data_IF_614696996689
#
_entry.id   IF_614696996689
#
_cell.length_a   1.000
_cell.length_b   1.000
_cell.length_c   1.000
_cell.angle_alpha   90.00
_cell.angle_beta   90.00
_cell.angle_gamma   90.00
#
_symmetry.space_group_name_H-M   'P 1'
#
loop_
_entity.id
_entity.type
_entity.pdbx_description
1 polymer ?
#
# COMPACT_ATOMS: atom_id res chain seq x y z
N UNK A 1 -4.57 -11.16 17.29
CA UNK A 1 -4.06 -9.74 17.36
C UNK A 1 -2.90 -9.75 16.44
N UNK A 2 -3.15 -8.81 15.09
CA UNK A 2 -3.74 -7.54 15.40
C UNK A 2 -3.90 -7.06 13.48
N UNK A 3 -5.33 -7.29 13.30
CA UNK A 3 -5.87 -6.50 12.23
C UNK A 3 -5.85 -5.78 11.43
N UNK A 4 -5.27 -5.12 10.64
CA UNK A 4 -4.26 -3.99 10.16
C UNK A 4 -3.68 -3.22 11.13
N UNK A 5 -1.91 -3.67 10.87
CA UNK A 5 -1.01 -2.63 11.20
C UNK A 5 -0.67 -2.23 10.07
N UNK A 6 -1.52 -2.33 8.92
CA UNK A 6 -0.77 -1.30 7.88
C UNK A 6 -2.02 -0.64 7.22
N UNK A 7 -1.77 0.66 7.00
CA UNK A 7 -2.79 1.65 6.16
C UNK A 7 -2.35 1.57 4.64
N UNK A 8 -2.80 1.37 4.02
CA UNK A 8 -3.04 1.63 2.62
C UNK A 8 -2.80 2.92 1.88
N UNK A 9 -2.38 4.19 1.26
CA UNK A 9 -3.28 5.14 0.44
C UNK A 9 -2.34 4.99 -1.30
N UNK A 10 -3.27 5.11 -1.96
CA UNK A 10 -2.72 5.14 -3.54
C UNK A 10 -3.55 6.39 -3.84
N UNK A 11 -2.85 7.15 -4.02
CA UNK A 11 -2.91 8.69 -4.65
C UNK A 11 -3.22 8.69 -5.97
N UNK A 12 -4.56 9.41 -6.48
CA UNK A 12 -4.95 9.43 -7.29
C UNK A 12 -4.49 10.81 -8.36
N UNK A 13 -4.20 11.56 -7.63
CA UNK A 13 -3.86 12.98 -7.82
C UNK A 13 -2.99 14.18 -6.53
N UNK A 14 -3.20 15.33 -6.57
CA UNK A 14 -3.18 16.25 -5.69
C UNK A 14 -3.88 16.60 -4.74
N UNK A 15 -3.64 15.99 -3.33
CA UNK A 15 -4.36 15.69 -2.20
C UNK A 15 -5.68 15.03 -2.43
N UNK A 16 -5.84 13.89 -3.35
CA UNK A 16 -6.61 12.80 -3.38
C UNK A 16 -5.93 11.57 -3.47
N UNK A 17 -6.44 10.75 -2.24
CA UNK A 17 -6.04 9.65 -1.98
C UNK A 17 -7.28 8.28 -1.89
N UNK A 18 -7.10 7.11 -2.38
CA UNK A 18 -8.15 6.13 -1.96
C UNK A 18 -7.41 5.32 -0.55
N UNK A 19 -7.79 5.70 0.53
CA UNK A 19 -7.41 5.25 1.55
C UNK A 19 -7.94 3.81 2.09
N UNK A 20 -7.09 2.92 2.59
CA UNK A 20 -7.35 1.18 2.84
C UNK A 20 -6.63 0.80 4.27
N UNK A 21 -7.74 0.71 5.64
CA UNK A 21 -7.05 0.41 7.04
C UNK A 21 -6.84 1.43 7.68
N UNK A 22 -6.81 1.27 8.95
CA UNK A 22 -6.96 2.27 10.07
C UNK A 22 -6.46 3.64 10.50
N UNK A 23 -6.56 4.54 10.52
CA UNK A 23 -5.79 5.83 10.74
C UNK A 23 -4.54 5.95 11.69
N UNK A 24 -4.92 4.52 12.79
CA UNK A 24 -4.11 4.31 13.65
C UNK A 24 -2.74 3.49 13.22
N UNK A 25 -2.82 3.17 12.24
CA UNK A 25 -1.97 1.74 11.76
C UNK A 25 -0.32 2.07 11.85
N UNK A 26 0.04 1.07 12.35
CA UNK A 26 1.38 1.19 12.77
C UNK A 26 2.47 1.75 11.62
N UNK A 27 2.07 1.20 10.36
CA UNK A 27 2.81 0.99 9.16
C UNK A 27 1.67 1.60 8.17
N UNK A 28 2.19 2.94 7.35
CA UNK A 28 1.72 3.69 6.13
C UNK A 28 2.43 3.16 4.99
N UNK A 29 1.14 2.31 3.94
CA UNK A 29 1.97 2.24 2.88
C UNK A 29 1.62 3.21 1.60
N UNK A 30 2.41 3.99 0.76
CA UNK A 30 2.30 4.86 -0.34
C UNK A 30 2.47 4.61 -1.74
N UNK A 31 1.58 4.86 -2.72
CA UNK A 31 2.57 4.43 -4.39
C UNK A 31 1.29 5.64 -4.86
N UNK A 32 1.58 5.59 -5.91
CA UNK A 32 1.10 6.39 -7.09
C UNK A 32 -0.22 5.68 -7.61
N UNK A 33 -1.30 5.87 -8.24
CA UNK A 33 -2.29 5.17 -8.54
C UNK A 33 -1.63 4.92 -10.13
N UNK A 34 -0.79 5.58 -10.74
CA UNK A 34 0.32 4.73 -12.01
C UNK A 34 0.99 4.22 -11.69
N UNK A 35 1.81 3.79 -10.44
CA UNK A 35 2.55 2.94 -9.81
C UNK A 35 1.69 1.45 -8.94
N UNK A 36 0.86 1.77 -8.85
CA UNK A 36 -0.20 0.74 -8.69
C UNK A 36 -0.65 -0.31 -9.10
N UNK A 37 0.12 -0.39 -10.30
CA UNK A 37 -0.86 -1.84 -11.01
C UNK A 37 0.74 -3.06 -11.67
N UNK A 38 1.80 -1.92 -11.22
CA UNK A 38 3.34 -2.74 -10.76
C UNK A 38 3.28 -3.53 -9.79
N UNK A 39 4.19 -4.92 -9.82
CA UNK A 39 4.30 -5.58 -8.73
C UNK A 39 4.80 -4.95 -7.45
N UNK A 40 4.23 -5.22 -6.24
CA UNK A 40 4.24 -4.52 -5.58
C UNK A 40 5.93 -4.56 -4.74
N UNK A 41 6.85 -5.58 -5.11
CA UNK A 41 7.91 -6.16 -4.57
C UNK A 41 8.85 -4.89 -5.64
N UNK A 42 9.03 -4.87 -6.25
CA UNK A 42 9.48 -4.60 -7.83
C UNK A 42 9.07 -2.94 -7.75
N UNK A 43 8.19 -2.35 -7.24
CA UNK A 43 7.65 -1.24 -7.10
C UNK A 43 8.43 0.15 -5.69
N UNK A 44 8.63 -1.54 -4.94
CA UNK A 44 8.89 -1.07 -3.66
C UNK A 44 10.31 -0.69 -3.78
N UNK A 45 11.35 -1.75 -4.30
CA UNK A 45 12.58 -1.63 -5.04
C UNK A 45 13.36 -0.84 -6.07
N UNK A 46 11.69 0.06 -6.60
CA UNK A 46 11.91 1.36 -7.44
C UNK A 46 12.11 2.67 -6.64
N UNK A 47 11.38 2.58 -5.41
CA UNK A 47 11.33 3.83 -4.44
C UNK A 47 9.86 4.11 -5.11
N UNK A 48 8.66 3.45 -5.77
CA UNK A 48 7.59 3.87 -6.18
C UNK A 48 6.43 3.23 -5.22
N UNK A 49 6.80 2.38 -4.11
CA UNK A 49 5.92 2.21 -3.11
C UNK A 49 7.03 2.36 -2.41
N UNK A 50 6.30 2.93 -1.30
CA UNK A 50 6.91 3.97 0.09
C UNK A 50 6.32 2.87 1.56
N UNK A 51 6.81 2.74 2.36
CA UNK A 51 6.04 2.69 4.06
C UNK A 51 7.07 3.50 4.77
N UNK A 52 6.39 4.26 5.21
CA UNK A 52 6.25 4.83 6.93
C UNK A 52 6.44 4.25 8.37
N UNK A 53 6.97 3.83 9.11
CA UNK A 53 6.73 3.05 10.33
C UNK A 53 7.82 2.00 10.02
N UNK A 54 7.59 0.75 10.65
CA UNK A 54 8.59 -0.30 10.99
C UNK A 54 8.42 -1.06 9.76
N UNK A 55 9.86 -1.46 8.89
CA UNK A 55 9.40 -1.88 7.28
C UNK A 55 8.93 -3.24 7.64
N UNK A 56 9.14 -4.62 8.93
CA UNK A 56 8.86 -5.86 8.53
C UNK A 56 7.43 -6.43 8.55
N UNK A 57 6.46 -5.39 9.32
CA UNK A 57 4.85 -5.56 8.50
C UNK A 57 4.88 -5.57 7.08
N UNK A 58 5.37 -4.81 6.26
CA UNK A 58 5.47 -4.39 5.04
C UNK A 58 5.88 -5.59 4.30
N UNK A 59 7.14 -6.51 4.78
CA UNK A 59 7.85 -7.20 4.10
C UNK A 59 7.17 -8.39 4.41
N UNK A 60 5.93 -8.70 5.59
CA UNK A 60 5.90 -10.02 5.74
C UNK A 60 4.31 -9.49 4.82
N UNK A 61 3.74 -8.61 4.78
CA UNK A 61 2.41 -8.70 3.67
C UNK A 61 3.49 -8.94 2.05
N UNK A 62 4.42 -8.28 1.56
CA UNK A 62 4.32 -8.53 0.27
C UNK A 62 4.82 -10.25 0.19
N UNK A 63 5.44 -10.75 1.11
CA UNK A 63 5.61 -12.27 1.22
C UNK A 63 3.98 -12.80 1.21
N UNK A 64 3.39 -12.64 1.90
CA UNK A 64 1.96 -13.83 1.81
C UNK A 64 1.13 -13.02 0.05
N UNK A 65 1.83 -12.03 -0.49
CA UNK A 65 0.75 -11.55 -1.23
C UNK A 65 -0.04 -10.07 -1.53
N UNK A 66 -0.25 -10.02 0.26
CA UNK A 66 -1.44 -9.21 0.66
C UNK A 66 -1.28 -7.72 -0.07
N UNK A 67 -0.43 -7.48 0.02
CA UNK A 67 -0.11 -5.99 -0.50
C UNK A 67 -0.57 -5.96 -2.35
N UNK A 68 -0.26 -6.70 -2.95
CA UNK A 68 -0.66 -7.26 -4.67
C UNK A 68 -2.59 -7.05 -4.32
N UNK A 69 -3.21 -8.00 -3.79
CA UNK A 69 -4.47 -8.38 -3.52
C UNK A 69 -4.86 -6.66 -2.71
N UNK A 70 -4.28 -6.20 -1.90
CA UNK A 70 -5.22 -4.93 -1.36
C UNK A 70 -4.91 -3.77 -2.50
N UNK A 71 -4.16 -3.18 -2.95
CA UNK A 71 -3.29 -2.45 -4.13
C UNK A 71 -4.45 -2.76 -5.50
N UNK A 72 -4.76 -4.08 -5.93
CA UNK A 72 -5.83 -4.11 -6.88
C UNK A 72 -7.03 -3.92 -6.45
N UNK A 73 -7.36 -4.29 -5.72
CA UNK A 73 -8.51 -3.75 -4.85
C UNK A 73 -9.00 -2.66 -4.77
N UNK A 74 -7.83 -1.39 -4.91
CA UNK A 74 -7.50 -0.27 -4.20
C UNK A 74 -7.96 0.59 -5.96
N UNK A 75 -7.22 -0.24 -6.75
CA UNK A 75 -7.12 0.31 -8.12
C UNK A 75 -8.41 -0.06 -8.72
N UNK A 76 -8.81 -1.21 -8.75
CA UNK A 76 -10.84 -1.52 -8.90
C UNK A 76 -11.85 -0.54 -8.54
N UNK A 77 -11.25 0.12 -7.50
CA UNK A 77 -12.03 1.22 -7.02
C UNK A 77 -12.03 2.86 -7.46
N UNK A 78 -10.91 2.80 -8.34
CA UNK A 78 -10.32 4.48 -8.55
C UNK A 78 -11.34 4.57 -9.83
N UNK A 79 -11.99 3.83 -10.73
CA UNK A 79 -12.77 4.11 -11.96
C UNK A 79 -13.62 4.45 -11.45
#
# INVERSE_FOLDING_TARGET
MSGARLQYRVARGKNDEIVDGSDDAEVVVSVSLADASLDPSVAFMLGKLKNSGPSGPLFDALSTGDVAATLARLVARSG
#
